data_IF_641203351368
#
_entry.id   IF_641203351368
#
_cell.length_a   1.000
_cell.length_b   1.000
_cell.length_c   1.000
_cell.angle_alpha   90.00
_cell.angle_beta   90.00
_cell.angle_gamma   90.00
#
_symmetry.space_group_name_H-M   'P 1'
#
loop_
_entity.id
_entity.type
_entity.pdbx_description
1 polymer ?
#
# COMPACT_ATOMS: atom_id res chain seq x y z
N UNK A 1 -35.61 -46.74 29.04
CA UNK A 1 -37.19 -47.32 28.03
C UNK A 1 -37.70 -45.72 28.13
N UNK A 2 -36.98 -44.66 27.66
CA UNK A 2 -37.82 -43.48 26.93
C UNK A 2 -38.29 -43.69 25.53
N UNK A 3 -38.89 -44.36 25.59
CA UNK A 3 -40.03 -44.28 24.01
C UNK A 3 -40.56 -43.14 23.48
N UNK A 4 -39.95 -43.10 22.52
CA UNK A 4 -40.63 -41.54 21.93
C UNK A 4 -41.96 -41.50 22.19
N UNK A 5 -42.63 -40.05 22.80
CA UNK A 5 -44.06 -40.14 23.21
C UNK A 5 -44.58 -39.53 21.74
N UNK A 6 -45.92 -39.99 22.02
CA UNK A 6 -46.59 -39.22 20.72
C UNK A 6 -46.56 -39.17 19.10
N UNK A 7 -45.37 -40.58 18.97
CA UNK A 7 -45.63 -40.69 17.54
C UNK A 7 -44.97 -42.08 16.89
N UNK A 8 -45.13 -42.38 16.49
CA UNK A 8 -44.53 -43.80 15.90
C UNK A 8 -43.44 -43.74 15.05
N UNK A 9 -42.44 -44.32 14.51
CA UNK A 9 -41.16 -44.20 13.82
C UNK A 9 -41.55 -44.91 12.56
N UNK A 10 -41.08 -44.11 11.38
CA UNK A 10 -41.45 -44.59 9.95
C UNK A 10 -40.04 -45.62 9.94
N UNK A 11 -39.05 -45.38 10.41
CA UNK A 11 -38.05 -47.05 10.24
C UNK A 11 -37.29 -46.86 11.34
N UNK A 12 -36.53 -47.71 11.97
CA UNK A 12 -36.12 -47.87 13.08
C UNK A 12 -35.12 -47.03 13.26
N UNK A 13 -33.97 -46.95 12.19
CA UNK A 13 -33.24 -45.74 12.21
C UNK A 13 -33.46 -43.82 11.92
N UNK A 14 -34.72 -43.82 12.06
CA UNK A 14 -35.35 -42.74 11.55
C UNK A 14 -34.37 -41.56 12.89
N UNK A 15 -34.27 -41.35 14.28
CA UNK A 15 -33.76 -40.81 14.91
C UNK A 15 -31.89 -40.57 14.43
N UNK A 16 -31.24 -41.55 14.03
CA UNK A 16 -29.74 -42.15 13.60
C UNK A 16 -29.87 -40.78 12.54
N UNK A 17 -30.58 -41.20 11.32
CA UNK A 17 -30.70 -40.52 9.89
C UNK A 17 -30.89 -38.83 10.66
N UNK A 18 -32.24 -38.64 11.65
CA UNK A 18 -32.28 -36.78 11.88
C UNK A 18 -31.15 -35.97 12.20
N UNK A 19 -30.45 -37.44 13.72
CA UNK A 19 -28.52 -36.46 13.75
C UNK A 19 -28.32 -36.60 12.43
N UNK A 20 -28.12 -37.17 11.42
CA UNK A 20 -27.11 -36.74 10.07
C UNK A 20 -27.51 -36.28 9.33
N UNK A 21 -28.58 -35.68 9.54
CA UNK A 21 -29.74 -34.56 8.57
C UNK A 21 -29.06 -33.12 9.58
N UNK A 22 -28.99 -33.54 11.03
CA UNK A 22 -28.69 -32.13 11.88
C UNK A 22 -27.08 -32.09 11.44
N UNK A 23 -26.26 -32.62 11.50
CA UNK A 23 -24.93 -32.71 11.60
C UNK A 23 -24.39 -32.08 9.78
N UNK A 24 -25.01 -32.58 9.06
CA UNK A 24 -24.58 -31.61 8.14
C UNK A 24 -25.23 -30.50 7.46
N UNK A 25 -26.98 -30.19 7.88
CA UNK A 25 -26.82 -28.72 8.03
C UNK A 25 -26.05 -27.68 8.64
N UNK A 26 -26.03 -28.12 9.88
CA UNK A 26 -24.71 -27.34 10.55
C UNK A 26 -23.69 -27.38 10.20
N UNK A 27 -22.64 -28.18 9.39
CA UNK A 27 -21.66 -27.98 8.87
C UNK A 27 -21.78 -26.96 7.92
N UNK A 28 -23.31 -27.36 7.00
CA UNK A 28 -23.58 -26.38 5.73
C UNK A 28 -23.13 -24.85 6.43
N UNK A 29 -23.02 -24.40 7.53
CA UNK A 29 -22.60 -23.23 7.54
C UNK A 29 -21.00 -22.41 7.91
N UNK A 30 -20.53 -23.83 7.88
CA UNK A 30 -19.17 -23.15 6.71
C UNK A 30 -19.04 -22.46 5.19
N UNK A 31 -19.85 -22.79 4.53
CA UNK A 31 -19.84 -21.81 3.50
C UNK A 31 -19.22 -22.85 2.33
N UNK A 32 -18.47 -24.21 3.02
CA UNK A 32 -17.99 -24.69 1.56
C UNK A 32 -18.17 -26.04 1.73
N UNK A 33 -17.86 -27.20 1.30
CA UNK A 33 -17.50 -28.57 1.19
C UNK A 33 -16.84 -29.18 2.31
N UNK A 34 -17.50 -30.26 3.00
CA UNK A 34 -16.13 -30.80 4.38
C UNK A 34 -15.64 -31.68 3.88
N UNK A 35 -14.27 -31.68 3.89
CA UNK A 35 -13.61 -33.52 3.02
C UNK A 35 -13.05 -34.20 4.29
N UNK A 36 -13.78 -35.04 4.97
CA UNK A 36 -13.11 -35.62 5.86
C UNK A 36 -13.95 -36.74 6.64
N UNK A 37 -13.64 -37.13 7.80
CA UNK A 37 -14.60 -38.48 8.52
C UNK A 37 -15.16 -37.70 9.23
N UNK A 38 -16.62 -37.31 9.79
CA UNK A 38 -17.33 -37.01 11.02
C UNK A 38 -17.68 -37.90 11.90
N UNK A 39 -17.19 -37.93 13.23
CA UNK A 39 -17.62 -39.14 14.11
C UNK A 39 -18.48 -38.53 15.52
N UNK A 40 -19.78 -38.50 15.05
CA UNK A 40 -20.49 -37.86 16.08
C UNK A 40 -20.62 -38.59 16.95
N UNK A 41 -21.29 -38.39 18.80
CA UNK A 41 -21.97 -39.55 19.56
C UNK A 41 -21.85 -38.17 20.57
N UNK A 42 -23.77 -39.02 20.59
CA UNK A 42 -24.37 -37.63 21.59
C UNK A 42 -24.59 -36.47 21.39
N UNK A 43 -24.04 -35.52 19.98
CA UNK A 43 -24.16 -34.70 19.68
C UNK A 43 -25.77 -33.49 19.35
N UNK A 44 -25.36 -32.56 19.73
CA UNK A 44 -26.35 -31.23 19.59
C UNK A 44 -26.00 -30.56 18.31
N UNK A 45 -27.19 -29.34 18.30
CA UNK A 45 -26.55 -28.40 17.65
C UNK A 45 -25.50 -27.36 17.94
N UNK A 46 -25.52 -27.45 19.08
CA UNK A 46 -24.43 -26.46 19.99
C UNK A 46 -23.08 -27.54 19.67
N UNK A 47 -22.55 -28.23 19.75
CA UNK A 47 -21.64 -29.07 19.64
C UNK A 47 -21.43 -28.78 18.07
N UNK A 48 -22.54 -29.27 17.21
CA UNK A 48 -21.86 -29.14 15.79
C UNK A 48 -21.42 -27.81 15.53
N UNK A 49 -22.31 -26.70 16.04
CA UNK A 49 -21.59 -25.63 15.67
C UNK A 49 -20.54 -24.94 16.48
N UNK A 50 -19.78 -25.40 17.33
CA UNK A 50 -18.44 -25.47 18.18
C UNK A 50 -17.58 -25.91 17.25
N UNK A 51 -18.21 -27.61 16.24
CA UNK A 51 -17.04 -27.97 15.75
C UNK A 51 -17.13 -26.76 14.18
N UNK A 52 -18.13 -25.94 13.65
CA UNK A 52 -18.10 -25.21 12.42
C UNK A 52 -16.99 -24.10 13.02
N UNK A 53 -17.25 -23.47 14.10
CA UNK A 53 -16.02 -22.28 14.76
C UNK A 53 -14.82 -22.72 14.90
N UNK A 54 -14.38 -24.14 15.01
CA UNK A 54 -13.00 -24.58 15.36
C UNK A 54 -12.63 -24.42 13.93
N UNK A 55 -13.48 -25.24 12.96
CA UNK A 55 -12.90 -25.33 11.63
C UNK A 55 -12.47 -24.01 10.96
N UNK A 56 -12.97 -23.05 11.32
CA UNK A 56 -13.48 -21.53 10.97
C UNK A 56 -11.93 -20.88 11.46
N UNK A 57 -11.76 -21.72 12.70
CA UNK A 57 -10.46 -20.50 13.31
C UNK A 57 -9.15 -21.31 12.81
N UNK A 58 -9.06 -22.78 12.73
CA UNK A 58 -8.06 -23.70 12.15
C UNK A 58 -8.27 -22.59 10.62
N UNK A 59 -8.82 -22.56 9.28
CA UNK A 59 -8.65 -22.01 8.56
C UNK A 59 -7.89 -20.64 8.44
N UNK A 60 -8.76 -19.79 9.42
CA UNK A 60 -8.08 -18.59 9.52
C UNK A 60 -6.69 -18.69 9.70
N UNK A 61 -6.41 -19.66 11.02
CA UNK A 61 -4.59 -19.91 11.16
C UNK A 61 -3.99 -19.86 10.13
N UNK A 62 -4.40 -20.62 9.24
CA UNK A 62 -3.65 -21.28 7.96
C UNK A 62 -3.47 -20.21 6.98
N UNK A 63 -4.87 -19.19 6.83
CA UNK A 63 -4.82 -18.18 5.71
C UNK A 63 -3.79 -17.02 5.93
N UNK A 64 -3.65 -16.60 7.64
CA UNK A 64 -2.83 -15.58 7.97
C UNK A 64 -1.32 -15.98 7.79
N UNK A 65 -0.81 -17.20 8.11
CA UNK A 65 0.83 -17.76 7.66
C UNK A 65 0.67 -18.18 6.28
N UNK A 66 -0.32 -18.22 5.25
CA UNK A 66 -0.19 -17.98 4.05
C UNK A 66 0.08 -16.80 3.83
N UNK A 67 -0.77 -15.78 3.74
CA UNK A 67 -0.88 -14.43 3.56
C UNK A 67 0.30 -13.79 3.96
N UNK A 68 0.46 -13.94 5.48
CA UNK A 68 2.09 -12.93 5.80
C UNK A 68 3.19 -13.29 4.60
N UNK A 69 2.83 -14.68 4.56
CA UNK A 69 4.29 -14.93 3.50
C UNK A 69 4.43 -14.51 2.40
N UNK A 70 3.45 -14.70 1.33
CA UNK A 70 2.77 -13.99 0.53
C UNK A 70 3.39 -12.54 0.47
N UNK A 71 2.38 -11.87 0.97
CA UNK A 71 2.64 -10.31 1.36
C UNK A 71 4.35 -9.89 1.31
N UNK A 72 4.75 -10.75 2.56
CA UNK A 72 6.22 -10.73 2.70
C UNK A 72 7.40 -10.64 1.67
N UNK A 73 6.70 -11.79 1.00
CA UNK A 73 7.36 -12.02 -0.60
C UNK A 73 7.25 -11.20 -1.49
N UNK A 74 6.14 -10.35 -1.88
CA UNK A 74 5.96 -8.94 -2.51
C UNK A 74 6.61 -8.15 -2.05
N UNK A 75 6.64 -7.80 -0.69
CA UNK A 75 7.44 -6.75 0.27
C UNK A 75 8.87 -6.82 -0.58
N UNK A 76 9.80 -7.70 -0.10
CA UNK A 76 10.23 -8.14 -0.31
C UNK A 76 10.95 -7.69 -1.96
N UNK A 77 10.31 -8.42 -3.07
CA UNK A 77 10.52 -8.26 -4.55
C UNK A 77 10.11 -6.37 -4.97
N UNK A 78 9.25 -5.90 -4.51
CA UNK A 78 8.96 -4.48 -4.54
C UNK A 78 10.08 -3.49 -3.91
N UNK A 79 10.10 -3.39 -2.55
CA UNK A 79 10.53 -2.32 -1.76
C UNK A 79 12.19 -2.70 -1.73
N UNK A 80 12.84 -3.72 -1.90
CA UNK A 80 14.24 -4.33 -1.80
C UNK A 80 15.11 -4.55 -3.11
N UNK A 81 14.11 -5.13 -3.76
CA UNK A 81 14.52 -6.13 -5.22
C UNK A 81 14.24 -5.05 -6.70
N UNK A 82 13.43 -4.22 -6.00
CA UNK A 82 12.48 -3.19 -7.08
C UNK A 82 12.30 -3.88 -8.72
N UNK A 83 11.39 -5.03 -8.04
CA UNK A 83 11.49 -6.15 -9.32
C UNK A 83 9.93 -6.73 -8.48
N UNK A 84 9.19 -5.92 -8.82
CA UNK A 84 7.72 -6.67 -8.43
C UNK A 84 6.76 -7.40 -9.44
N UNK A 85 6.09 -8.71 -9.11
CA UNK A 85 5.47 -9.91 -9.24
C UNK A 85 3.83 -9.64 -9.70
N UNK A 86 3.66 -8.83 -8.81
CA UNK A 86 2.26 -8.62 -9.10
C UNK A 86 1.75 -7.25 -9.06
N UNK A 87 0.51 -6.58 -9.67
CA UNK A 87 0.13 -5.07 -9.63
C UNK A 87 -0.06 -4.91 -8.17
N UNK A 88 -0.07 -3.92 -8.09
CA UNK A 88 -0.81 -2.94 -6.78
C UNK A 88 -1.80 -3.39 -6.60
N UNK A 89 -2.30 -3.53 -7.42
CA UNK A 89 -3.83 -3.84 -7.65
C UNK A 89 -3.98 -5.21 -6.30
N UNK A 90 -3.32 -6.04 -7.16
CA UNK A 90 -3.13 -7.68 -6.83
C UNK A 90 -2.73 -7.57 -5.47
N UNK A 91 -1.72 -6.74 -5.09
CA UNK A 91 -1.48 -6.95 -3.60
C UNK A 91 -1.97 -6.29 -2.58
N UNK A 92 -2.36 -4.68 -2.83
CA UNK A 92 -4.19 -4.25 -1.77
C UNK A 92 -4.84 -5.27 -1.56
N UNK A 93 -5.70 -6.04 -3.09
CA UNK A 93 -6.03 -7.37 -2.49
C UNK A 93 -5.59 -8.35 -1.65
N UNK A 94 -4.55 -8.40 -1.56
CA UNK A 94 -4.19 -9.52 -0.35
C UNK A 94 -4.13 -8.74 1.13
N UNK A 95 -3.74 -7.63 1.26
CA UNK A 95 -3.65 -6.84 2.44
C UNK A 95 -4.90 -6.84 2.69
N UNK A 96 -5.75 -6.35 1.67
CA UNK A 96 -7.14 -6.38 2.23
C UNK A 96 -7.70 -7.79 2.92
N UNK A 97 -7.69 -8.76 2.03
CA UNK A 97 -7.69 -10.17 2.50
C UNK A 97 -7.20 -10.45 4.24
N UNK A 98 -6.16 -10.37 4.44
CA UNK A 98 -5.16 -9.92 5.66
C UNK A 98 -6.13 -9.51 6.55
N UNK A 99 -6.47 -8.26 6.89
CA UNK A 99 -7.30 -7.06 7.39
C UNK A 99 -8.36 -7.72 7.63
N UNK A 100 -8.99 -8.50 6.44
CA UNK A 100 -10.29 -9.11 6.53
C UNK A 100 -10.98 -9.87 7.73
N UNK A 101 -9.73 -10.80 7.69
CA UNK A 101 -9.45 -12.23 8.28
C UNK A 101 -9.03 -11.72 10.07
N UNK A 102 -8.31 -10.41 10.23
CA UNK A 102 -7.89 -10.21 11.34
C UNK A 102 -9.33 -9.16 11.90
N UNK A 103 -10.08 -8.70 11.39
CA UNK A 103 -11.16 -8.04 11.98
C UNK A 103 -12.15 -9.10 12.17
N UNK A 104 -12.18 -10.36 11.49
CA UNK A 104 -13.05 -11.56 11.82
C UNK A 104 -12.34 -11.89 13.25
N UNK A 105 -11.31 -12.33 13.14
CA UNK A 105 -10.37 -13.09 14.38
C UNK A 105 -9.58 -12.59 14.73
N UNK A 106 -9.48 -11.32 15.62
CA UNK A 106 -8.84 -10.45 16.64
C UNK A 106 -7.72 -11.10 17.19
N UNK A 107 -8.51 -12.39 18.29
CA UNK A 107 -7.21 -13.08 18.96
C UNK A 107 -6.35 -13.82 18.12
N UNK A 108 -6.47 -13.81 16.70
CA UNK A 108 -5.72 -14.78 16.13
C UNK A 108 -4.70 -13.62 15.56
N UNK A 109 -4.10 -12.60 15.42
CA UNK A 109 -3.13 -11.33 15.36
C UNK A 109 -1.97 -11.71 15.47
N UNK A 110 -0.94 -11.54 14.46
CA UNK A 110 0.35 -12.11 15.05
C UNK A 110 1.02 -11.30 15.23
N UNK A 111 2.19 -11.31 15.74
CA UNK A 111 3.22 -9.87 16.30
C UNK A 111 3.99 -9.67 14.82
N UNK A 112 3.75 -10.93 13.89
CA UNK A 112 4.52 -10.39 12.61
C UNK A 112 3.29 -10.26 11.13
N UNK A 113 2.62 -9.60 11.66
CA UNK A 113 1.43 -9.63 10.50
C UNK A 113 1.95 -8.32 9.93
N UNK A 114 2.04 -8.54 8.56
CA UNK A 114 1.82 -7.77 7.68
C UNK A 114 1.27 -6.37 7.64
N UNK A 115 0.27 -6.57 8.18
CA UNK A 115 -0.34 -4.69 8.66
C UNK A 115 0.00 -3.93 9.56
N UNK A 116 1.08 -4.69 10.58
CA UNK A 116 1.88 -4.34 11.01
C UNK A 116 3.31 -3.66 10.88
N UNK A 117 3.52 -3.71 9.51
CA UNK A 117 4.74 -3.31 9.08
C UNK A 117 4.68 -2.38 7.92
N UNK A 118 5.91 -1.72 8.04
CA UNK A 118 5.40 -0.22 6.75
C UNK A 118 6.93 -1.10 5.87
N UNK A 119 6.92 -0.65 4.50
CA UNK A 119 7.64 -1.26 3.54
C UNK A 119 8.78 -2.52 3.90
N UNK A 120 9.95 -2.26 3.04
CA UNK A 120 11.10 -3.59 3.57
C UNK A 120 11.99 -3.00 4.78
N UNK A 121 12.92 -3.98 4.77
CA UNK A 121 14.03 -4.45 5.43
C UNK A 121 15.02 -2.85 4.81
N UNK A 122 15.91 -1.60 5.55
CA UNK A 122 16.74 -1.09 4.97
C UNK A 122 17.82 -2.28 4.08
N UNK A 123 18.33 -1.49 2.74
CA UNK A 123 19.36 -1.95 2.07
C UNK A 123 21.01 -2.51 2.50
N UNK A 124 21.35 -3.20 2.76
CA UNK A 124 22.78 -3.72 3.57
C UNK A 124 23.62 -2.62 2.97
N UNK A 125 23.97 -2.36 1.70
CA UNK A 125 25.24 -1.55 1.41
C UNK A 125 24.99 0.15 1.50
N UNK A 126 23.61 0.28 2.32
CA UNK A 126 23.78 1.67 2.65
C UNK A 126 23.54 2.00 4.11
N UNK A 127 23.92 2.87 5.22
CA UNK A 127 23.89 3.88 6.47
C UNK A 127 21.98 3.28 6.65
N UNK A 128 22.32 2.71 7.95
CA UNK A 128 20.86 2.38 8.39
C UNK A 128 20.64 3.47 9.79
N UNK A 129 19.42 4.70 9.54
CA UNK A 129 19.49 5.33 10.25
C UNK A 129 18.02 5.69 10.82
N UNK A 130 17.74 5.80 12.69
CA UNK A 130 16.59 5.57 12.51
C UNK A 130 16.04 6.89 12.41
N UNK A 131 14.49 7.28 11.93
CA UNK A 131 13.75 8.38 11.55
C UNK A 131 13.22 8.97 13.05
N UNK A 132 13.44 10.46 12.95
CA UNK A 132 13.36 11.04 14.14
C UNK A 132 11.65 11.27 14.95
N UNK A 133 11.04 11.06 13.61
CA UNK A 133 9.31 10.39 14.10
C UNK A 133 9.25 9.42 12.40
N UNK A 134 8.34 8.36 13.08
CA UNK A 134 8.34 7.31 12.20
C UNK A 134 7.48 7.77 10.88
N UNK A 135 8.09 6.93 9.76
CA UNK A 135 7.02 7.43 8.36
C UNK A 135 5.96 6.46 8.60
N UNK A 136 4.62 6.93 8.39
CA UNK A 136 3.26 6.46 8.73
C UNK A 136 3.34 5.67 7.19
N UNK A 137 2.26 5.12 6.86
CA UNK A 137 1.82 4.46 5.63
C UNK A 137 0.30 5.70 5.95
N UNK A 138 -0.59 5.17 4.65
CA UNK A 138 -2.09 5.52 4.66
C UNK A 138 -2.91 4.40 4.45
N UNK A 139 -3.95 4.88 5.19
CA UNK A 139 -5.25 3.79 4.76
C UNK A 139 -5.79 3.82 3.01
N UNK A 140 -6.39 2.92 2.95
CA UNK A 140 -6.36 3.20 1.53
C UNK A 140 -7.85 3.09 1.39
N UNK A 141 -8.59 3.51 0.59
CA UNK A 141 -10.12 4.12 0.09
C UNK A 141 -9.80 3.64 -1.53
N UNK A 142 -11.12 2.72 -2.40
CA UNK A 142 -10.84 2.48 -3.33
C UNK A 142 -12.38 2.89 -4.06
N UNK A 143 -13.79 3.39 -3.00
CA UNK A 143 -15.16 3.61 -3.55
C UNK A 143 -15.34 4.98 -2.77
N UNK A 144 -15.99 6.17 -3.70
CA UNK A 144 -15.90 7.40 -3.09
C UNK A 144 -16.78 7.15 -1.74
N UNK A 145 -17.49 5.93 -1.48
CA UNK A 145 -18.18 5.87 -0.29
C UNK A 145 -17.30 6.03 1.04
N UNK A 146 -16.12 4.87 0.56
CA UNK A 146 -15.07 4.28 1.48
C UNK A 146 -14.74 6.42 2.27
N UNK A 147 -14.08 7.35 1.41
CA UNK A 147 -14.45 8.53 1.47
C UNK A 147 -15.07 9.55 2.07
N UNK A 148 -16.40 9.33 1.93
CA UNK A 148 -16.94 9.91 2.98
C UNK A 148 -16.93 8.99 3.94
N UNK A 149 -17.35 8.41 4.30
CA UNK A 149 -17.09 7.20 5.75
C UNK A 149 -15.61 7.88 6.28
N UNK A 150 -14.69 7.73 5.70
CA UNK A 150 -13.24 8.98 6.23
C UNK A 150 -13.39 10.14 7.20
N UNK A 151 -14.57 10.61 6.02
CA UNK A 151 -15.03 12.05 6.75
C UNK A 151 -16.04 11.68 7.65
N UNK A 152 -16.67 11.38 7.75
CA UNK A 152 -17.78 10.61 8.65
C UNK A 152 -16.95 10.29 10.29
N UNK A 153 -15.89 9.22 9.85
CA UNK A 153 -14.83 8.81 11.26
C UNK A 153 -14.31 10.13 11.93
N UNK A 154 -13.94 10.96 10.83
CA UNK A 154 -13.18 12.54 11.26
C UNK A 154 -14.00 13.16 12.34
N UNK A 155 -15.18 13.28 11.60
CA UNK A 155 -16.32 14.50 12.75
C UNK A 155 -16.62 13.56 13.69
N UNK A 156 -16.87 12.16 13.46
CA UNK A 156 -17.75 11.50 14.70
C UNK A 156 -16.58 11.66 15.71
N UNK A 157 -14.93 11.50 15.49
CA UNK A 157 -14.21 11.27 16.19
C UNK A 157 -13.50 12.60 17.10
N UNK A 158 -13.81 13.80 16.24
CA UNK A 158 -13.59 15.16 16.70
C UNK A 158 -15.05 15.95 17.36
N UNK A 159 -16.00 14.80 17.24
CA UNK A 159 -17.28 15.45 18.14
C UNK A 159 -17.85 16.65 17.52
N UNK A 160 -17.75 16.86 15.79
CA UNK A 160 -18.20 18.02 15.53
C UNK A 160 -19.57 18.56 15.37
N UNK A 161 -20.11 19.38 15.32
CA UNK A 161 -21.49 20.01 14.74
C UNK A 161 -21.99 19.52 13.61
N UNK A 162 -22.81 19.09 12.94
CA UNK A 162 -23.27 18.70 11.76
C UNK A 162 -22.77 19.37 10.86
N UNK A 163 -23.26 21.07 11.01
CA UNK A 163 -22.96 21.80 9.97
C UNK A 163 -21.34 22.16 9.78
N UNK A 164 -20.60 21.60 10.93
CA UNK A 164 -19.10 22.40 10.89
C UNK A 164 -18.11 21.67 9.51
N UNK A 165 -17.92 22.00 8.77
CA UNK A 165 -17.14 21.98 7.88
C UNK A 165 -15.82 21.09 7.88
N UNK A 166 -15.82 19.75 7.44
CA UNK A 166 -14.12 18.95 7.31
C UNK A 166 -13.84 19.64 5.91
N UNK A 167 -12.40 20.66 6.33
CA UNK A 167 -11.72 20.91 4.91
C UNK A 167 -10.99 20.17 4.86
N UNK A 168 -10.56 19.89 3.69
CA UNK A 168 -9.37 18.61 3.13
C UNK A 168 -8.36 19.34 2.79
N UNK A 169 -6.95 19.13 2.41
CA UNK A 169 -6.12 19.36 1.11
C UNK A 169 -6.64 17.71 0.28
N UNK A 170 -6.58 18.32 -0.97
CA UNK A 170 -6.15 17.14 -2.45
C UNK A 170 -4.90 17.14 -3.16
N UNK A 171 -4.46 15.72 -2.96
CA UNK A 171 -3.15 15.87 -4.03
C UNK A 171 -2.81 14.53 -4.85
N UNK A 172 -2.26 14.84 -5.89
CA UNK A 172 -1.80 13.63 -6.07
C UNK A 172 -0.57 12.75 -5.54
N UNK A 173 -1.73 11.43 -5.64
CA UNK A 173 -0.60 10.72 -5.04
C UNK A 173 0.49 9.71 -6.02
N UNK A 174 1.72 10.86 -5.59
CA UNK A 174 3.10 10.34 -6.47
C UNK A 174 3.24 8.63 -6.94
N UNK A 175 3.55 8.24 -7.05
CA UNK A 175 4.78 6.79 -7.66
C UNK A 175 5.83 6.99 -7.58
N UNK A 176 6.74 6.78 -6.30
CA UNK A 176 7.62 7.20 -6.22
C UNK A 176 8.71 6.55 -5.48
N UNK A 177 9.97 6.93 -4.84
CA UNK A 177 10.10 6.56 -3.52
C UNK A 177 10.64 7.79 -2.47
N UNK A 178 9.40 7.07 -1.34
CA UNK A 178 9.22 8.55 -0.23
C UNK A 178 10.62 8.52 0.45
N UNK A 179 10.65 10.15 0.66
CA UNK A 179 12.49 10.63 1.37
C UNK A 179 12.04 12.06 2.44
N UNK A 180 12.81 11.30 3.43
CA UNK A 180 12.42 12.28 4.15
C UNK A 180 13.87 13.40 3.76
N UNK A 181 13.39 14.53 4.01
CA UNK A 181 14.78 15.34 4.34
C UNK A 181 15.08 16.25 5.45
N UNK A 182 15.87 16.59 6.63
CA UNK A 182 15.96 16.89 7.60
C UNK A 182 16.96 17.96 7.58
N UNK A 183 16.83 19.28 7.55
CA UNK A 183 17.52 20.59 7.97
C UNK A 183 17.34 21.01 9.33
N UNK A 184 18.80 21.31 9.28
CA UNK A 184 18.69 22.06 10.86
C UNK A 184 19.53 23.60 10.57
N UNK A 185 19.49 24.61 10.65
CA UNK A 185 19.71 25.84 10.80
C UNK A 185 19.69 26.41 9.44
N UNK A 186 18.62 26.01 8.87
CA UNK A 186 18.34 25.86 7.76
C UNK A 186 19.24 24.97 6.59
N UNK A 187 20.09 24.53 6.82
CA UNK A 187 21.19 23.44 6.04
C UNK A 187 20.78 22.03 6.08
N UNK A 188 20.78 21.08 4.88
CA UNK A 188 20.44 19.85 4.64
C UNK A 188 21.28 18.98 5.07
N UNK A 189 21.02 18.31 6.16
CA UNK A 189 22.08 17.72 7.14
C UNK A 189 21.59 16.27 6.53
N UNK A 190 20.91 15.54 6.21
CA UNK A 190 20.34 14.51 6.64
C UNK A 190 19.21 14.10 5.14
N UNK A 191 19.52 12.87 4.42
CA UNK A 191 18.19 12.57 3.75
C UNK A 191 17.84 11.23 4.32
N UNK A 192 16.86 10.60 4.58
CA UNK A 192 16.37 9.03 4.33
C UNK A 192 15.33 8.50 3.52
N UNK A 193 15.59 7.61 3.07
CA UNK A 193 14.25 6.54 2.48
C UNK A 193 13.84 6.18 3.74
N UNK A 194 12.19 5.83 3.16
CA UNK A 194 11.68 5.20 3.92
C UNK A 194 12.00 4.11 4.68
N UNK A 195 12.56 3.12 4.12
CA UNK A 195 12.35 2.27 4.62
C UNK A 195 11.63 1.40 4.78
N UNK A 196 11.54 0.19 6.76
CA UNK A 196 10.64 0.19 7.24
C UNK A 196 9.84 1.27 8.21
N UNK A 197 9.76 2.45 7.90
CA UNK A 197 9.12 3.68 8.57
C UNK A 197 9.44 3.98 9.64
N UNK A 198 10.50 2.85 10.26
CA UNK A 198 11.26 3.66 11.97
C UNK A 198 12.80 3.24 11.93
N UNK A 199 13.47 3.05 10.67
CA UNK A 199 14.81 2.79 10.08
C UNK A 199 14.45 3.35 8.63
N UNK A 200 16.01 4.59 8.39
CA UNK A 200 15.87 4.58 6.53
C UNK A 200 17.10 4.26 6.30
N UNK A 201 17.15 4.53 5.15
CA UNK A 201 18.64 4.19 4.65
C UNK A 201 19.90 5.70 4.53
N UNK A 202 19.95 6.16 4.49
CA UNK A 202 21.04 7.23 4.56
C UNK A 202 21.03 7.40 3.00
N UNK A 203 20.77 8.45 1.95
CA UNK A 203 21.21 8.51 0.69
C UNK A 203 21.19 9.78 0.93
N UNK A 204 21.80 10.39 1.83
CA UNK A 204 22.16 12.43 1.78
C UNK A 204 22.80 12.97 0.95
N UNK A 205 24.44 12.23 0.37
CA UNK A 205 25.00 12.48 -1.03
C UNK A 205 24.18 12.23 -2.10
N UNK A 206 23.26 10.90 -2.07
CA UNK A 206 22.55 10.74 -3.71
C UNK A 206 21.66 12.50 -3.70
N UNK A 207 21.00 12.11 -2.55
CA UNK A 207 20.02 13.84 -2.61
C UNK A 207 20.17 15.11 -2.82
N UNK A 208 21.39 15.42 -2.65
CA UNK A 208 22.21 16.15 -2.87
C UNK A 208 22.82 16.80 -4.22
N UNK A 209 22.41 15.70 -5.06
CA UNK A 209 22.63 15.17 -7.11
C UNK A 209 20.99 15.97 -7.48
N UNK A 210 19.43 16.07 -6.50
CA UNK A 210 18.73 16.46 -7.06
C UNK A 210 18.41 17.61 -7.30
N UNK A 211 17.99 18.25 -7.89
CA UNK A 211 18.51 20.12 -8.55
C UNK A 211 17.07 20.68 -8.12
N UNK A 212 15.90 19.13 -7.75
CA UNK A 212 14.78 20.28 -6.99
C UNK A 212 14.56 19.99 -5.11
N UNK A 213 15.49 19.83 -4.95
CA UNK A 213 15.68 19.98 -3.61
C UNK A 213 16.42 20.78 -2.85
N UNK A 214 16.06 21.59 -2.40
CA UNK A 214 16.56 23.13 -1.89
C UNK A 214 18.04 22.35 -1.36
N UNK A 215 19.17 23.39 -0.78
CA UNK A 215 20.32 22.84 -0.13
C UNK A 215 20.02 23.70 1.05
N UNK A 216 19.76 24.58 1.30
CA UNK A 216 19.44 25.66 2.39
C UNK A 216 17.71 25.97 2.18
N UNK A 217 17.41 26.64 3.37
CA UNK A 217 16.15 27.08 3.42
C UNK A 217 15.97 28.41 4.11
N UNK A 218 15.13 29.04 3.69
CA UNK A 218 15.19 30.78 4.06
C UNK A 218 15.33 30.70 5.44
N UNK A 219 15.87 31.98 5.96
CA UNK A 219 15.64 32.23 7.80
C UNK A 219 14.01 32.62 8.19
N UNK A 220 12.71 32.57 7.71
CA UNK A 220 11.56 32.13 8.02
C UNK A 220 11.22 30.55 8.63
N UNK A 221 12.59 29.80 7.42
CA UNK A 221 12.18 28.12 7.89
C UNK A 221 12.41 27.87 9.76
N UNK A 222 11.95 26.74 10.16
CA UNK A 222 12.38 26.60 11.45
C UNK A 222 13.53 26.09 11.62
N UNK A 223 14.45 26.29 12.49
CA UNK A 223 15.18 25.53 13.37
C UNK A 223 15.95 24.23 13.03
N UNK A 224 14.68 23.42 13.34
CA UNK A 224 15.09 22.20 12.86
C UNK A 224 13.56 21.89 11.65
N UNK A 225 13.53 20.97 10.95
CA UNK A 225 12.67 20.67 10.02
C UNK A 225 12.62 19.56 8.78
N UNK A 226 11.77 18.91 9.29
CA UNK A 226 11.93 17.83 7.94
C UNK A 226 10.62 17.66 7.27
N UNK A 227 11.33 17.85 6.04
CA UNK A 227 10.23 17.71 5.05
C UNK A 227 10.27 16.45 4.26
N UNK A 228 9.13 15.94 3.93
CA UNK A 228 9.20 14.65 3.54
C UNK A 228 8.05 14.65 1.53
N UNK A 229 8.93 13.79 1.13
CA UNK A 229 8.33 14.00 -0.44
C UNK A 229 8.55 12.59 -1.18
N UNK A 230 8.59 12.69 -2.59
CA UNK A 230 8.58 11.32 -3.23
C UNK A 230 9.65 12.08 -4.19
N UNK A 231 10.51 11.23 -4.20
CA UNK A 231 11.55 11.50 -5.29
C UNK A 231 10.77 10.07 -6.66
N UNK A 232 11.49 10.90 -7.56
CA UNK A 232 10.17 9.77 -9.14
C UNK A 232 11.10 10.36 -10.70
N UNK A 233 10.65 9.81 -10.94
CA UNK A 233 11.61 9.70 -12.82
C UNK A 233 10.34 10.46 -13.58
N UNK A 234 10.59 11.01 -14.27
CA UNK A 234 9.31 11.50 -15.58
C UNK A 234 9.61 10.23 -16.22
N UNK A 235 8.08 10.00 -17.08
CA UNK A 235 7.49 8.95 -17.75
C UNK A 235 8.91 9.43 -19.25
N UNK A 236 8.94 10.48 -19.67
CA UNK A 236 10.03 10.71 -20.54
C UNK A 236 11.65 10.30 -20.29
N UNK A 237 12.00 10.71 -18.88
CA UNK A 237 13.09 10.77 -18.89
C UNK A 237 13.34 8.44 -18.07
N UNK A 238 12.41 8.21 -17.93
CA UNK A 238 12.84 6.59 -17.96
C UNK A 238 12.32 5.90 -18.90
N UNK A 239 11.87 6.36 -20.32
CA UNK A 239 12.07 5.94 -22.32
C UNK A 239 13.19 6.15 -22.29
N UNK A 240 13.80 7.66 -21.92
CA UNK A 240 15.37 7.95 -22.63
C UNK A 240 16.17 6.73 -21.80
N UNK A 241 16.26 7.03 -20.19
CA UNK A 241 17.27 6.15 -19.63
C UNK A 241 17.66 4.66 -20.29
N UNK A 242 16.33 4.13 -20.08
CA UNK A 242 16.40 2.62 -20.49
C UNK A 242 17.02 2.82 -21.88
N UNK A 243 16.56 2.85 -23.33
CA UNK A 243 17.22 3.38 -24.22
C UNK A 243 18.77 3.64 -24.31
N UNK A 244 19.32 4.96 -23.55
CA UNK A 244 20.46 4.28 -23.28
C UNK A 244 20.85 3.64 -22.74
N UNK A 245 20.55 2.28 -21.72
CA UNK A 245 21.09 1.57 -21.29
C UNK A 245 21.04 0.40 -22.11
N UNK A 246 19.78 0.30 -23.19
CA UNK A 246 20.26 -0.66 -24.29
C UNK A 246 20.67 -0.75 -25.24
N UNK A 247 21.26 0.52 -25.20
CA UNK A 247 22.35 1.22 -26.43
C UNK A 247 24.01 0.58 -25.78
N UNK A 248 24.13 1.14 -24.57
CA UNK A 248 25.06 0.79 -23.75
C UNK A 248 25.56 -0.59 -23.57
N UNK A 249 24.45 -1.69 -23.37
CA UNK A 249 23.91 -2.91 -23.96
C UNK A 249 24.77 -3.46 -24.97
N UNK A 250 24.72 -2.99 -26.15
CA UNK A 250 24.52 -3.15 -27.24
C UNK A 250 25.98 -3.00 -27.62
N UNK A 251 26.59 -2.14 -27.13
CA UNK A 251 28.22 -1.47 -27.15
C UNK A 251 29.04 -2.39 -27.01
N UNK A 252 28.95 -2.68 -25.60
CA UNK A 252 29.25 -3.34 -24.43
C UNK A 252 29.68 -5.14 -24.57
N UNK A 253 28.07 -5.70 -25.33
CA UNK A 253 27.87 -6.98 -25.48
C UNK A 253 27.30 -7.46 -24.00
N UNK A 254 27.14 -6.49 -23.09
CA UNK A 254 26.46 -7.25 -22.30
C UNK A 254 25.10 -6.94 -21.99
N UNK A 255 23.96 -8.23 -20.95
CA UNK A 255 22.41 -7.99 -20.76
C UNK A 255 22.06 -6.45 -20.44
N UNK A 256 21.11 -6.05 -21.44
CA UNK A 256 20.69 -5.27 -21.04
C UNK A 256 19.74 -5.01 -19.84
N UNK A 257 20.17 -4.17 -18.59
CA UNK A 257 19.19 -4.06 -17.50
C UNK A 257 18.50 -3.15 -17.47
N UNK A 258 17.32 -2.86 -18.12
CA UNK A 258 16.51 -2.28 -18.18
C UNK A 258 15.03 -2.27 -16.69
N UNK A 259 15.51 -0.97 -16.19
CA UNK A 259 13.81 -0.70 -15.41
C UNK A 259 12.57 -1.08 -16.15
N UNK A 260 11.96 -1.74 -14.96
CA UNK A 260 10.48 -2.55 -15.07
C UNK A 260 9.50 -0.81 -15.48
N UNK A 261 9.43 0.12 -14.50
CA UNK A 261 8.67 1.14 -14.16
C UNK A 261 9.45 2.61 -14.10
N UNK A 262 8.88 3.86 -14.01
CA UNK A 262 9.37 4.58 -13.34
C UNK A 262 10.03 4.88 -12.11
N UNK A 263 9.06 4.26 -10.93
CA UNK A 263 9.20 4.26 -9.85
C UNK A 263 10.52 3.03 -9.46
N UNK A 264 10.58 1.90 -9.84
CA UNK A 264 11.90 1.04 -9.61
C UNK A 264 12.81 1.97 -10.19
N UNK A 265 13.19 2.70 -11.80
CA UNK A 265 14.01 3.18 -11.98
C UNK A 265 14.64 4.76 -11.08
N UNK A 266 13.82 5.34 -10.21
CA UNK A 266 13.86 6.40 -9.18
C UNK A 266 14.23 5.58 -8.09
N UNK A 267 14.41 4.48 -7.76
CA UNK A 267 14.56 3.81 -6.46
C UNK A 267 15.94 2.90 -6.49
N UNK A 268 16.18 2.53 -7.51
CA UNK A 268 17.73 2.09 -8.22
C UNK A 268 18.25 3.28 -8.75
N UNK A 269 18.19 3.98 -9.07
CA UNK A 269 18.83 5.43 -9.05
C UNK A 269 19.25 6.09 -8.16
N UNK A 270 18.26 6.03 -7.02
CA UNK A 270 18.27 6.80 -5.31
C UNK A 270 19.54 6.06 -4.82
N UNK A 271 19.18 4.73 -4.57
CA UNK A 271 20.19 3.57 -3.67
C UNK A 271 21.63 3.42 -4.01
N UNK A 272 21.78 4.20 -4.77
CA UNK A 272 23.05 4.00 -5.49
C UNK A 272 24.58 4.19 -4.48
N UNK A 273 25.68 3.68 -4.47
CA UNK A 273 26.66 3.45 -3.23
C UNK A 273 27.59 4.78 -3.63
N UNK A 274 27.42 4.84 -4.95
CA UNK A 274 28.36 6.28 -5.54
C UNK A 274 27.13 7.14 -6.30
N UNK A 275 27.41 8.44 -5.09
CA UNK A 275 26.06 9.84 -5.79
C UNK A 275 26.44 10.04 -7.21
N UNK A 276 27.85 10.06 -7.41
CA UNK A 276 27.77 10.12 -9.07
C UNK A 276 27.38 9.54 -10.00
N UNK A 277 26.59 8.18 -9.75
CA UNK A 277 25.84 7.37 -10.66
C UNK A 277 24.32 8.34 -10.20
N UNK A 278 23.94 8.73 -9.39
CA UNK A 278 22.67 9.00 -8.87
C UNK A 278 22.52 10.58 -10.21
N UNK A 279 23.87 11.09 -9.81
CA UNK A 279 23.87 12.50 -10.21
C UNK A 279 23.53 12.55 -11.81
N UNK A 280 23.95 11.48 -12.62
CA UNK A 280 23.87 11.24 -13.87
C UNK A 280 22.27 10.48 -14.49
N UNK A 281 21.57 10.89 -13.73
CA UNK A 281 19.96 10.07 -13.20
C UNK A 281 19.27 11.30 -13.27
N UNK A 282 18.20 11.70 -14.35
CA UNK A 282 17.06 12.59 -14.16
C UNK A 282 16.05 12.41 -12.82
N UNK A 283 16.39 11.95 -11.85
CA UNK A 283 16.06 12.39 -10.88
C UNK A 283 15.01 13.73 -10.09
N UNK A 284 13.82 13.55 -10.04
CA UNK A 284 12.82 14.50 -9.34
C UNK A 284 12.48 14.51 -7.91
N UNK A 285 11.62 15.37 -7.60
CA UNK A 285 11.27 15.82 -5.90
C UNK A 285 9.88 16.38 -6.61
N UNK A 286 8.60 15.99 -5.06
CA UNK A 286 8.08 16.91 -4.72
C UNK A 286 7.44 16.43 -3.69
N UNK A 287 7.47 17.59 -2.64
CA UNK A 287 7.14 17.45 -0.89
C UNK A 287 5.77 17.26 -1.42
N UNK A 288 5.45 16.43 -0.18
CA UNK A 288 4.25 16.13 0.09
C UNK A 288 3.76 16.39 2.10
N UNK A 289 4.94 15.78 2.54
CA UNK A 289 4.43 16.21 4.09
C UNK A 289 5.67 16.57 4.80
N UNK A 290 5.85 16.01 6.37
CA UNK A 290 6.60 16.95 7.40
C UNK A 290 6.76 15.93 8.21
N UNK A 291 7.91 15.41 8.72
CA UNK A 291 8.13 14.47 9.91
C UNK A 291 8.03 15.84 11.60
N UNK A 292 9.67 15.70 11.80
CA UNK A 292 10.32 16.44 13.20
C UNK A 292 10.01 18.08 12.85
N UNK A 293 9.15 18.87 13.45
CA UNK A 293 9.66 20.07 13.40
C UNK A 293 9.53 20.96 15.07
N UNK A 294 10.97 22.15 15.04
CA UNK A 294 11.01 22.39 15.95
C UNK A 294 9.86 23.34 16.67
N UNK A 295 9.49 23.93 15.32
CA UNK A 295 7.92 24.71 15.78
C UNK A 295 7.21 24.62 14.46
N UNK A 296 6.08 24.36 14.51
CA UNK A 296 4.81 24.51 12.72
C UNK A 296 4.37 25.79 12.76
N UNK A 297 5.31 26.21 11.93
CA UNK A 297 4.38 27.95 11.54
C UNK A 297 3.44 28.56 11.28
N UNK A 298 2.40 27.67 10.99
CA UNK A 298 0.88 27.83 10.20
C UNK A 298 -0.06 26.42 10.81
N UNK A 299 -1.01 27.08 10.81
CA UNK A 299 -2.40 26.30 11.64
C UNK A 299 -3.26 25.15 10.19
N UNK A 300 -2.52 25.48 9.24
CA UNK A 300 -3.35 24.84 8.08
C UNK A 300 -2.16 23.88 7.06
N UNK A 301 -2.52 22.84 7.22
CA UNK A 301 -2.05 21.99 5.98
C UNK A 301 -1.92 22.67 4.44
N UNK A 302 -2.58 23.15 4.11
CA UNK A 302 -2.71 23.96 2.64
C UNK A 302 -1.88 25.77 3.35
N UNK A 303 -1.35 26.11 4.38
CA UNK A 303 -0.71 27.17 4.33
C UNK A 303 0.89 26.40 4.43
N UNK A 304 0.80 25.34 5.48
CA UNK A 304 2.43 24.63 5.65
C UNK A 304 2.74 24.59 3.70
N UNK A 305 2.01 23.47 2.62
CA UNK A 305 2.12 23.47 1.83
C UNK A 305 3.18 24.77 0.55
N UNK A 306 2.11 26.04 1.16
CA UNK A 306 2.36 27.46 0.66
C UNK A 306 3.57 28.06 1.17
N UNK A 307 4.15 27.40 2.47
CA UNK A 307 5.34 27.23 3.40
C UNK A 307 6.66 26.74 2.54
N UNK A 308 6.32 25.55 2.00
CA UNK A 308 7.04 24.40 1.19
C UNK A 308 7.48 25.36 -0.43
N UNK A 309 6.89 25.79 -0.73
CA UNK A 309 6.67 26.49 -2.12
C UNK A 309 7.34 27.35 -1.80
N UNK A 310 7.45 28.72 -0.78
CA UNK A 310 8.44 29.49 -0.68
C UNK A 310 9.59 29.26 -0.19
N UNK A 311 9.58 28.12 0.54
CA UNK A 311 10.92 27.32 0.30
C UNK A 311 12.01 26.99 -0.38
N UNK A 312 11.09 26.97 -1.80
CA UNK A 312 11.84 26.44 -2.96
C UNK A 312 11.46 24.82 -3.37
N UNK A 313 10.45 23.76 -2.38
CA UNK A 313 10.14 22.83 -2.77
C UNK A 313 9.04 22.56 -3.80
N UNK A 314 9.15 22.09 -5.24
CA UNK A 314 8.02 21.59 -6.15
C UNK A 314 6.98 20.97 -4.79
N UNK A 315 6.24 21.67 -5.43
CA UNK A 315 4.66 20.70 -4.97
C UNK A 315 3.94 20.29 -6.46
N UNK A 316 3.16 19.55 -6.36
CA UNK A 316 2.26 19.05 -7.21
C UNK A 316 1.56 20.16 -7.83
N UNK A 317 1.19 20.38 -9.09
CA UNK A 317 0.41 20.83 -9.75
C UNK A 317 -1.28 21.00 -9.15
N UNK A 318 -1.64 19.74 -9.20
CA UNK A 318 -3.08 19.57 -9.06
C UNK A 318 -3.29 19.90 -7.25
N UNK A 319 -2.39 20.50 -6.41
CA UNK A 319 -2.50 20.43 -5.24
C UNK A 319 -3.63 21.60 -4.79
N UNK A 320 -4.84 21.20 -4.16
CA UNK A 320 -6.08 21.82 -3.99
C UNK A 320 -6.45 21.88 -2.79
N UNK A 321 -7.02 23.17 -1.89
CA UNK A 321 -8.32 23.02 -0.69
C UNK A 321 -9.38 22.69 -0.92
N UNK A 322 -9.78 21.91 -0.42
CA UNK A 322 -11.52 21.46 -0.94
C UNK A 322 -12.27 21.75 0.76
N UNK A 323 -13.57 21.96 0.29
CA UNK A 323 -14.12 22.26 1.60
C UNK A 323 -15.43 21.27 2.62
N UNK A 324 -15.10 19.68 1.40
CA UNK A 324 -15.83 18.99 2.10
C UNK A 324 -15.71 17.44 0.78
N UNK A 325 -15.72 16.40 0.77
CA UNK A 325 -15.87 14.98 0.67
C UNK A 325 -16.36 15.48 -0.98
N UNK A 326 -17.47 16.02 -0.98
CA UNK A 326 -17.72 16.24 -2.38
C UNK A 326 -17.04 16.34 -3.28
N UNK A 327 -16.34 17.63 -3.14
CA UNK A 327 -15.20 18.54 -3.90
C UNK A 327 -14.11 17.66 -3.83
N UNK A 328 -13.85 17.21 -2.76
CA UNK A 328 -12.65 15.85 -2.56
C UNK A 328 -12.88 15.05 -3.83
N UNK A 329 -14.08 14.82 -4.12
CA UNK A 329 -14.39 13.38 -5.06
C UNK A 329 -14.13 13.99 -6.33
N UNK A 330 -14.69 15.20 -6.62
CA UNK A 330 -14.65 16.02 -7.84
C UNK A 330 -13.22 15.94 -8.40
N UNK A 331 -12.04 16.75 -7.60
CA UNK A 331 -10.81 16.72 -7.74
C UNK A 331 -10.16 15.28 -8.63
N UNK A 332 -10.32 13.89 -7.97
CA UNK A 332 -10.22 12.88 -7.99
C UNK A 332 -10.68 12.54 -9.49
N UNK A 333 -11.92 13.02 -9.67
CA UNK A 333 -12.13 12.82 -11.11
C UNK A 333 -11.67 13.49 -12.04
N UNK A 334 -10.98 14.44 -11.97
CA UNK A 334 -10.04 15.76 -12.71
C UNK A 334 -8.77 14.99 -12.83
N UNK A 335 -8.17 14.54 -11.86
CA UNK A 335 -6.50 14.09 -12.02
C UNK A 335 -6.97 12.63 -12.20
N UNK A 336 -7.75 11.80 -12.41
CA UNK A 336 -8.31 10.74 -12.60
C UNK A 336 -8.03 10.55 -14.37
N UNK A 337 -9.33 11.77 -14.63
CA UNK A 337 -8.98 11.76 -16.22
C UNK A 337 -8.06 12.51 -17.10
N UNK A 338 -6.97 12.92 -15.77
CA UNK A 338 -5.34 13.61 -16.51
C UNK A 338 -4.47 12.59 -16.62
N UNK A 339 -4.98 11.49 -15.87
CA UNK A 339 -3.58 10.76 -15.56
C UNK A 339 -2.41 10.25 -16.23
N UNK A 340 -2.91 10.28 -18.17
CA UNK A 340 -2.49 9.67 -18.73
C UNK A 340 -1.28 11.24 -19.66
N UNK A 341 -2.06 11.90 -19.18
CA UNK A 341 -1.31 13.20 -19.72
C UNK A 341 -0.40 14.05 -18.67
N UNK A 342 -0.24 13.61 -17.22
CA UNK A 342 0.71 13.73 -16.39
C UNK A 342 2.65 13.34 -16.69
N UNK A 343 3.20 13.69 -16.32
CA UNK A 343 4.74 14.08 -16.99
C UNK A 343 5.36 12.51 -15.93
N UNK A 344 4.42 12.18 -14.83
CA UNK A 344 4.95 11.31 -13.75
C UNK A 344 4.00 10.22 -13.43
N UNK A 345 3.96 9.05 -12.86
CA UNK A 345 3.03 8.06 -12.37
C UNK A 345 2.29 8.51 -10.99
N UNK A 346 1.00 8.28 -11.25
CA UNK A 346 0.34 8.33 -9.81
C UNK A 346 -0.55 7.60 -9.62
N UNK A 347 -0.82 6.32 -8.15
CA UNK A 347 -1.82 6.00 -7.69
C UNK A 347 -3.18 5.70 -7.51
N UNK A 348 -3.42 7.16 -7.36
CA UNK A 348 -4.23 7.82 -6.61
C UNK A 348 -4.56 9.12 -6.49
N UNK A 349 -5.32 9.66 -5.45
CA UNK A 349 -5.68 10.70 -4.96
C UNK A 349 -4.94 11.11 -3.07
N UNK A 350 -4.46 11.91 -2.78
CA UNK A 350 -4.33 11.68 -0.82
C UNK A 350 -5.17 12.89 -0.41
N UNK A 351 -5.88 12.71 0.07
CA UNK A 351 -6.25 13.91 1.04
C UNK A 351 -6.21 13.87 2.43
N UNK A 352 -6.40 15.11 3.23
CA UNK A 352 -5.52 15.37 4.59
C UNK A 352 -6.76 16.16 5.18
N UNK A 353 -6.89 15.95 6.60
CA UNK A 353 -7.34 17.12 6.93
C UNK A 353 -6.86 18.40 7.22
N UNK A 354 -7.53 19.38 6.30
CA UNK A 354 -6.55 20.24 6.62
C UNK A 354 -5.98 21.20 7.89
N UNK A 355 -6.91 21.22 8.81
CA UNK A 355 -6.36 22.22 10.25
C UNK A 355 -5.25 20.95 10.95
N UNK A 356 -4.43 21.40 11.52
CA UNK A 356 -3.48 20.84 12.23
C UNK A 356 -3.76 20.60 13.29
N UNK A 357 -4.41 21.38 14.22
CA UNK A 357 -4.91 21.11 15.54
C UNK A 357 -6.07 19.62 15.84
N UNK A 358 -6.63 19.26 14.55
CA UNK A 358 -7.65 18.49 13.89
C UNK A 358 -6.41 17.73 14.19
N UNK A 359 -5.62 17.52 12.52
CA UNK A 359 -4.52 16.29 12.60
C UNK A 359 -4.26 15.57 13.92
N UNK A 360 -3.32 17.01 15.29
CA UNK A 360 -2.78 16.62 16.24
C UNK A 360 -3.85 15.35 17.11
N UNK A 361 -4.95 16.27 17.28
CA UNK A 361 -6.03 15.56 17.84
C UNK A 361 -6.37 13.96 17.51
N UNK A 362 -6.67 13.66 15.97
CA UNK A 362 -6.75 12.22 15.51
C UNK A 362 -5.50 11.66 15.84
N UNK A 363 -4.64 12.13 15.55
CA UNK A 363 -3.66 11.18 15.99
C UNK A 363 -3.03 10.20 14.97
N UNK A 364 -2.37 9.32 15.38
CA UNK A 364 -1.89 8.17 14.30
C UNK A 364 -2.31 6.82 15.19
N UNK A 365 -2.70 5.48 14.50
CA UNK A 365 -3.27 4.57 14.91
C UNK A 365 -2.02 3.31 14.36
N UNK A 366 -1.44 2.66 14.78
CA UNK A 366 -0.46 1.88 14.53
C UNK A 366 -0.04 2.26 13.41
N UNK A 367 0.20 2.13 12.40
CA UNK A 367 1.07 2.56 11.02
C UNK A 367 0.29 3.65 10.58
N UNK A 368 -0.56 4.41 10.68
CA UNK A 368 -1.44 4.80 9.72
C UNK A 368 -2.31 6.26 10.23
N UNK A 369 -1.92 7.74 9.78
CA UNK A 369 -2.60 8.96 10.71
C UNK A 369 -4.48 8.54 9.51
N UNK A 370 -4.93 9.06 11.20
CA UNK A 370 -6.69 9.16 11.01
C UNK A 370 -7.15 10.18 10.57
N UNK A 371 -6.16 11.27 10.18
CA UNK A 371 -6.23 13.03 9.37
C UNK A 371 -5.92 12.04 7.76
N UNK A 372 -5.39 11.16 7.47
CA UNK A 372 -5.23 11.27 5.51
C UNK A 372 -5.76 9.91 5.41
N UNK A 373 -6.06 9.74 4.32
CA UNK A 373 -6.37 8.05 3.19
C UNK A 373 -5.96 8.74 1.94
N UNK A 374 -5.58 7.62 1.60
CA UNK A 374 -5.13 7.60 0.33
C UNK A 374 -6.62 7.23 -0.48
N UNK A 375 -7.10 7.35 -2.02
CA UNK A 375 -8.16 7.08 -2.97
C UNK A 375 -7.53 6.95 -3.66
N UNK A 376 -7.18 5.26 -4.03
CA UNK A 376 -6.75 4.81 -4.86
C UNK A 376 -7.31 4.46 -6.50
N UNK A 377 -6.67 4.90 -7.64
CA UNK A 377 -7.45 4.40 -9.03
C UNK A 377 -7.55 2.98 -8.97
N UNK A 378 -8.81 2.48 -9.89
CA UNK A 378 -9.28 1.36 -10.22
C UNK A 378 -8.28 1.21 -10.52
N UNK A 379 -7.60 -0.45 -10.47
CA UNK A 379 -6.78 -1.45 -11.87
C UNK A 379 -6.85 -1.30 -12.91
N UNK A 380 -5.56 -0.87 -13.46
CA UNK A 380 -5.79 -0.95 -15.00
C UNK A 380 -6.11 -2.40 -15.92
N UNK A 381 -6.85 -2.06 -16.41
CA UNK A 381 -7.69 -3.51 -17.21
C UNK A 381 -7.04 -3.14 -18.71
N UNK A 382 -6.08 -4.16 -19.46
CA UNK A 382 -5.82 -4.26 -20.76
C UNK A 382 -6.53 -5.46 -21.23
N UNK A 383 -6.78 -5.87 -22.48
CA UNK A 383 -6.88 -7.02 -23.27
C UNK A 383 -5.77 -7.30 -24.44
N UNK A 384 -5.40 -8.66 -24.13
CA UNK A 384 -4.36 -8.91 -25.22
C UNK A 384 -4.71 -9.92 -25.40
N UNK A 385 -3.93 -10.50 -26.69
CA UNK A 385 -3.98 -11.75 -26.94
C UNK A 385 -3.30 -13.37 -26.38
N UNK A 386 -4.07 -13.92 -26.02
CA UNK A 386 -3.29 -15.38 -25.36
C UNK A 386 -3.18 -15.98 -26.56
N UNK A 387 -1.06 -16.10 -26.40
CA UNK A 387 -0.74 -16.76 -27.60
C UNK A 387 -0.56 -18.39 -27.00
N UNK A 388 -0.78 -18.71 -25.98
CA UNK A 388 0.27 -20.02 -25.46
C UNK A 388 0.06 -20.21 -23.77
N UNK A 389 -0.60 -21.12 -23.39
CA UNK A 389 -0.33 -21.98 -21.60
C UNK A 389 0.66 -22.68 -22.03
N UNK A 390 1.64 -22.26 -21.15
CA UNK A 390 3.29 -23.33 -20.53
C UNK A 390 2.69 -23.83 -19.12
N UNK A 391 3.03 -25.14 -19.27
CA UNK A 391 2.81 -25.41 -17.68
C UNK A 391 4.60 -25.91 -17.43
N UNK A 392 4.75 -24.66 -16.71
CA UNK A 392 6.29 -24.63 -15.04
C UNK A 392 5.88 -25.79 -14.04
N UNK A 393 6.77 -26.36 -13.62
CA UNK A 393 6.93 -27.51 -13.01
C UNK A 393 7.79 -26.27 -12.12
N UNK A 394 7.34 -26.55 -10.83
CA UNK A 394 7.99 -25.93 -9.71
C UNK A 394 8.67 -27.24 -9.17
N UNK A 395 10.14 -26.52 -7.70
CA UNK A 395 10.75 -27.55 -7.41
C UNK A 395 10.13 -28.85 -6.72
N UNK A 396 8.74 -28.22 -6.08
CA UNK A 396 8.04 -29.35 -5.18
C UNK A 396 6.84 -30.32 -6.11
N UNK A 397 7.55 -30.35 -7.54
CA UNK A 397 6.66 -30.98 -8.76
C UNK A 397 5.24 -30.38 -9.07
N UNK A 398 4.74 -29.20 -8.18
CA UNK A 398 3.13 -28.41 -8.55
C UNK A 398 3.85 -27.89 -10.08
N UNK A 399 2.70 -28.19 -10.50
CA UNK A 399 2.49 -27.41 -11.86
C UNK A 399 1.80 -26.58 -11.87
N UNK A 400 2.06 -25.74 -12.21
CA UNK A 400 1.63 -24.32 -12.22
C UNK A 400 1.43 -23.57 -14.19
N UNK A 401 0.15 -23.21 -14.64
CA UNK A 401 -0.20 -22.77 -15.73
C UNK A 401 0.16 -21.68 -15.81
N UNK A 402 0.95 -21.09 -17.17
CA UNK A 402 1.52 -19.57 -17.25
C UNK A 402 0.77 -19.44 -18.72
N UNK A 403 -0.26 -18.30 -18.62
CA UNK A 403 -0.40 -17.24 -19.67
C UNK A 403 0.65 -16.66 -20.54
N UNK A 404 1.15 -17.38 -21.98
CA UNK A 404 2.11 -16.15 -22.45
C UNK A 404 0.96 -15.22 -23.36
N UNK A 405 1.18 -14.19 -23.22
CA UNK A 405 0.72 -12.84 -23.61
C UNK A 405 1.59 -12.13 -25.07
N UNK A 406 0.43 -11.28 -26.13
CA UNK A 406 1.17 -10.19 -26.63
C UNK A 406 0.97 -9.67 -25.45
N UNK A 407 2.93 -8.98 -25.85
CA UNK A 407 2.67 -7.93 -25.14
C UNK A 407 1.68 -6.72 -24.75
N UNK A 408 1.55 -6.27 -23.46
CA UNK A 408 0.00 -5.09 -23.48
C UNK A 408 0.43 -4.38 -21.95
N UNK A 409 0.59 -3.22 -22.06
CA UNK A 409 1.04 -2.57 -20.72
C UNK A 409 0.01 -2.37 -19.66
N UNK A 410 0.13 -2.20 -18.79
CA UNK A 410 -0.86 -2.39 -17.81
C UNK A 410 -0.11 -2.03 -16.68
N UNK A 411 -0.66 -0.82 -16.31
CA UNK A 411 -0.12 0.42 -15.13
C UNK A 411 1.64 0.66 -14.95
N UNK A 412 1.50 0.97 -16.41
CA UNK A 412 3.09 1.37 -16.79
C UNK A 412 4.10 0.43 -16.70
N UNK A 413 3.77 -1.08 -16.50
CA UNK A 413 4.28 -2.41 -16.35
C UNK A 413 3.63 -3.24 -18.29
N UNK A 414 5.62 -3.55 -18.79
CA UNK A 414 4.60 -4.47 -20.03
C UNK A 414 4.30 -5.83 -19.30
N UNK A 415 3.51 -6.59 -19.61
CA UNK A 415 2.85 -7.80 -19.59
C UNK A 415 2.88 -9.03 -20.54
N UNK A 416 3.73 -9.87 -20.32
CA UNK A 416 3.85 -10.67 -21.33
C UNK A 416 3.21 -12.03 -21.18
N UNK A 417 2.93 -12.24 -19.42
CA UNK A 417 2.75 -13.54 -18.79
C UNK A 417 1.60 -13.08 -17.77
N UNK A 418 1.20 -14.45 -17.60
CA UNK A 418 0.14 -14.19 -16.13
C UNK A 418 -0.28 -15.54 -15.89
N UNK A 419 -0.06 -15.79 -14.67
CA UNK A 419 -0.33 -17.34 -13.90
C UNK A 419 -2.01 -17.56 -13.93
N UNK A 420 -2.07 -18.64 -14.09
CA UNK A 420 -3.62 -19.02 -14.57
C UNK A 420 -4.27 -19.87 -12.94
#
# INVERSE_FOLDING_TARGET
>A
DDGIVNTTLRFPEELARHKILDVMGDSYLLGRPVRGHIRAQRTGHSDNIELVRAIRIIDARRAFVLLAKEIAEHDRRYYAEDAPSISDADYDALVRRNTAIEAAFPHLIRSDSPNSQVGAAPAAHLAKVPHARPMTSLDNAFTDEEVEEFVARVRRYLKLPEDEPVTLTAEPKIDGLSCSLRYVDGRLVQALTRGDGAIGEDVTENVRTIADIPQTLPADAPTVFEVRGEVYMSKADFAALNARLAQEAAETGKEARQFANPRNAAAGSLRQKNPAITAGRPLRFLAHGWGEASEVPVETQFDMVEAWRRWGFPIADAFARVPDAGAALAIYRTIEAQRADLPFDIDGVVYKVDRLDWQARLGIVGRTPRWAIAHKFPAERAQTTLEKIDIQVGRTGALTPVARLEPVTVGGVVVTNATL
#
